data_IF_935672829335
#
_entry.id   IF_935672829335
#
_cell.length_a   1.000
_cell.length_b   1.000
_cell.length_c   1.000
_cell.angle_alpha   90.00
_cell.angle_beta   90.00
_cell.angle_gamma   90.00
#
_symmetry.space_group_name_H-M   'P 1'
#
loop_
_entity.id
_entity.type
_entity.pdbx_description
1 polymer ?
#
# COMPACT_ATOMS: atom_id res chain seq x y z
N UNK A 1 32.47 25.42 -6.25
CA UNK A 1 32.64 24.05 -6.12
C UNK A 1 30.95 24.32 -6.92
N UNK A 2 30.91 22.99 -7.70
CA UNK A 2 29.40 23.05 -8.48
C UNK A 2 29.26 21.57 -7.85
N UNK A 3 28.27 21.44 -7.01
CA UNK A 3 28.07 19.89 -6.48
C UNK A 3 27.17 19.45 -7.80
N UNK A 4 27.69 18.69 -8.28
CA UNK A 4 27.33 17.72 -10.06
C UNK A 4 26.22 17.13 -8.89
N UNK A 5 24.76 17.07 -9.10
CA UNK A 5 23.72 15.73 -8.66
C UNK A 5 24.24 14.25 -9.25
N UNK A 6 24.75 13.06 -8.26
CA UNK A 6 24.84 12.17 -8.76
C UNK A 6 23.55 11.02 -8.61
N UNK A 7 22.64 11.13 -9.49
CA UNK A 7 21.67 10.00 -9.12
C UNK A 7 22.59 8.95 -8.52
N UNK A 8 21.56 8.49 -7.75
CA UNK A 8 22.27 6.67 -6.97
C UNK A 8 21.34 5.70 -8.11
N UNK A 9 21.88 5.47 -8.86
CA UNK A 9 21.83 4.89 -9.92
C UNK A 9 23.01 3.76 -10.31
N UNK A 10 22.91 2.87 -9.71
CA UNK A 10 24.27 1.87 -9.61
C UNK A 10 23.69 0.75 -10.54
N UNK A 11 24.95 0.42 -11.53
CA UNK A 11 24.07 -0.63 -12.36
C UNK A 11 24.55 -2.42 -11.85
N UNK A 12 24.56 -2.27 -10.69
CA UNK A 12 24.39 -3.54 -9.99
C UNK A 12 22.77 -2.84 -9.69
N UNK A 13 21.88 -2.49 -9.53
CA UNK A 13 20.63 -2.23 -8.57
C UNK A 13 19.51 -3.89 -9.05
N UNK A 14 20.43 -4.89 -9.18
CA UNK A 14 19.96 -6.08 -9.19
C UNK A 14 19.69 -6.54 -7.58
N UNK A 15 19.57 -5.53 -6.49
CA UNK A 15 19.01 -5.63 -5.30
C UNK A 15 17.82 -6.53 -4.67
N UNK A 16 16.95 -6.60 -5.46
CA UNK A 16 15.53 -7.09 -5.65
C UNK A 16 16.02 -8.55 -5.48
N UNK A 17 16.64 -9.35 -5.40
CA UNK A 17 17.19 -10.92 -5.56
C UNK A 17 16.33 -11.75 -3.70
N UNK A 18 15.70 -10.56 -3.08
CA UNK A 18 15.25 -11.34 -1.94
C UNK A 18 13.65 -11.15 -2.83
N UNK A 19 12.61 -12.52 -2.05
CA UNK A 19 11.62 -12.68 -2.29
C UNK A 19 11.20 -11.05 -1.24
N UNK A 20 10.51 -10.09 -2.28
CA UNK A 20 9.87 -9.19 -1.53
C UNK A 20 8.75 -8.97 -0.82
N UNK A 21 9.01 -8.67 0.71
CA UNK A 21 8.41 -8.82 1.60
C UNK A 21 7.08 -8.75 1.05
N UNK A 22 5.53 -9.35 0.50
CA UNK A 22 4.48 -8.98 0.23
C UNK A 22 4.19 -8.06 1.34
N UNK A 23 3.55 -7.34 1.35
CA UNK A 23 2.64 -6.53 1.99
C UNK A 23 1.02 -6.02 1.56
N UNK A 24 0.12 -6.06 2.57
CA UNK A 24 -1.26 -6.53 2.35
C UNK A 24 -1.96 -4.97 2.82
N UNK A 25 -2.89 -4.60 2.40
CA UNK A 25 -3.86 -3.34 3.01
C UNK A 25 -5.43 -3.25 3.18
N UNK A 26 -5.68 -3.15 4.03
CA UNK A 26 -7.58 -3.36 4.37
C UNK A 26 -8.09 -2.21 4.52
N UNK A 27 -8.85 -1.49 3.49
CA UNK A 27 -9.27 -0.26 3.12
C UNK A 27 -11.11 -0.84 3.55
N UNK A 28 -11.58 0.94 4.22
CA UNK A 28 -12.80 0.42 4.30
C UNK A 28 -13.50 2.06 4.07
N UNK A 29 -15.15 1.66 3.39
CA UNK A 29 -15.25 3.20 3.02
C UNK A 29 -16.35 3.45 4.17
N UNK A 30 -16.19 4.60 4.55
CA UNK A 30 -16.62 5.24 5.98
C UNK A 30 -17.46 6.69 5.14
N UNK A 31 -18.69 6.58 6.20
CA UNK A 31 -19.75 7.27 5.86
C UNK A 31 -20.20 8.05 7.21
N UNK A 32 -19.90 9.59 7.47
CA UNK A 32 -20.07 11.04 8.39
C UNK A 32 -21.00 11.95 7.60
N UNK A 33 -21.63 12.34 8.56
CA UNK A 33 -22.43 13.97 8.59
C UNK A 33 -21.41 14.67 7.46
N UNK A 34 -20.45 14.70 7.65
CA UNK A 34 -19.31 15.44 7.21
C UNK A 34 -18.59 15.10 5.90
N UNK A 35 -18.27 14.02 5.65
CA UNK A 35 -17.38 13.24 4.78
C UNK A 35 -17.56 12.17 4.94
N UNK A 36 -17.32 11.58 3.60
CA UNK A 36 -17.04 10.21 3.35
C UNK A 36 -16.03 9.73 2.67
N UNK A 37 -15.40 8.59 2.57
CA UNK A 37 -14.53 7.98 1.87
C UNK A 37 -13.79 6.75 2.27
N UNK A 38 -12.87 6.47 1.22
CA UNK A 38 -11.84 5.13 1.89
C UNK A 38 -10.85 5.36 2.94
N UNK A 39 -10.82 4.76 3.57
CA UNK A 39 -9.61 4.87 4.98
C UNK A 39 -8.93 3.92 5.11
N UNK A 40 -7.64 3.30 5.52
CA UNK A 40 -7.00 2.67 5.47
C UNK A 40 -7.20 2.07 7.32
N UNK A 41 -7.43 0.98 7.29
CA UNK A 41 -7.44 0.01 8.46
C UNK A 41 -6.38 -0.69 9.28
N UNK A 42 -5.51 -1.19 8.16
CA UNK A 42 -4.86 -1.81 8.09
C UNK A 42 -3.63 -2.23 7.35
N UNK A 43 -2.27 -2.14 7.24
CA UNK A 43 -1.51 -2.17 6.75
C UNK A 43 -0.57 -3.71 7.48
N UNK A 44 -0.17 -4.60 6.32
CA UNK A 44 0.26 -5.73 7.31
C UNK A 44 1.32 -6.67 6.02
N UNK A 45 2.03 -7.67 6.62
CA UNK A 45 2.57 -8.57 5.89
C UNK A 45 2.64 -9.97 6.11
N UNK A 46 1.21 -9.79 6.66
CA UNK A 46 0.65 -11.23 6.33
C UNK A 46 -1.14 -11.20 6.31
N UNK A 47 -1.05 -11.75 5.10
CA UNK A 47 -2.60 -12.02 4.44
C UNK A 47 -3.53 -12.59 5.30
N UNK A 48 -3.00 -13.45 6.74
CA UNK A 48 -4.17 -14.10 7.11
C UNK A 48 -4.96 -12.81 8.57
N UNK A 49 -3.50 -11.96 9.08
CA UNK A 49 -4.15 -10.96 9.63
C UNK A 49 -5.12 -9.76 8.59
N UNK A 50 -4.70 -9.31 7.32
CA UNK A 50 -5.64 -8.55 6.12
C UNK A 50 -7.20 -9.53 6.43
N UNK A 51 -7.09 -10.68 5.91
CA UNK A 51 -8.39 -11.28 5.63
C UNK A 51 -9.07 -11.19 7.22
N UNK A 52 -8.21 -11.76 8.62
CA UNK A 52 -8.90 -11.45 9.74
C UNK A 52 -9.43 -9.55 10.19
N UNK A 53 -8.96 -8.74 9.32
CA UNK A 53 -9.48 -7.27 9.72
C UNK A 53 -10.52 -7.13 8.99
N UNK A 54 -10.87 -7.86 7.62
CA UNK A 54 -11.58 -7.60 6.96
C UNK A 54 -13.03 -8.35 7.45
N UNK A 55 -12.52 -9.38 8.41
CA UNK A 55 -13.82 -9.92 8.23
C UNK A 55 -14.70 -9.16 10.22
N UNK A 56 -13.48 -8.63 10.90
CA UNK A 56 -13.72 -7.66 11.63
C UNK A 56 -15.03 -6.60 11.07
N UNK A 57 -14.47 -6.44 9.94
CA UNK A 57 -15.37 -5.18 9.39
C UNK A 57 -16.78 -5.60 9.12
N UNK A 58 -16.47 -6.46 8.36
CA UNK A 58 -18.03 -7.65 8.15
C UNK A 58 -18.85 -7.53 9.69
N UNK A 59 -17.82 -8.43 10.32
CA UNK A 59 -18.83 -8.66 11.72
C UNK A 59 -19.07 -7.37 12.65
N UNK A 60 -18.51 -6.09 12.13
CA UNK A 60 -19.13 -4.43 13.08
C UNK A 60 -19.84 -3.79 11.92
N UNK A 61 -20.66 -4.72 10.69
CA UNK A 61 -21.50 -4.05 10.34
C UNK A 61 -21.08 -3.30 8.81
N UNK A 62 -19.99 -3.23 8.55
CA UNK A 62 -19.22 -2.57 7.73
C UNK A 62 -19.85 -3.62 6.38
N UNK A 63 -20.65 -3.28 4.79
CA UNK A 63 -20.81 -3.70 4.01
C UNK A 63 -19.25 -4.10 3.34
N UNK A 64 -19.65 -5.31 2.63
CA UNK A 64 -18.99 -6.53 1.90
C UNK A 64 -18.49 -5.30 0.39
N UNK A 65 -19.60 -4.74 0.19
CA UNK A 65 -18.77 -3.79 -1.45
C UNK A 65 -18.23 -2.71 -0.52
N UNK A 66 -18.28 -2.37 1.11
CA UNK A 66 -17.44 -1.47 1.31
C UNK A 66 -15.59 -1.67 1.76
N UNK A 67 -15.62 -2.73 1.89
CA UNK A 67 -14.29 -3.43 2.08
C UNK A 67 -13.54 -3.91 0.81
N UNK A 68 -11.85 -3.40 0.88
CA UNK A 68 -11.19 -3.66 -0.15
C UNK A 68 -9.95 -4.20 0.32
N UNK A 69 -9.24 -5.68 0.68
CA UNK A 69 -8.09 -6.32 0.80
C UNK A 69 -7.28 -6.57 -0.90
N UNK A 70 -6.42 -5.42 -0.69
CA UNK A 70 -5.17 -5.43 -1.67
C UNK A 70 -3.87 -6.00 -1.59
N UNK A 71 -3.15 -6.29 -2.09
CA UNK A 71 -1.66 -6.32 -2.10
C UNK A 71 -1.21 -5.47 -2.29
N UNK A 72 0.00 -4.76 -1.76
CA UNK A 72 0.67 -3.53 -2.52
C UNK A 72 2.17 -4.22 -2.91
N UNK A 73 2.22 -3.64 -3.90
CA UNK A 73 3.13 -3.68 -4.93
C UNK A 73 4.00 -2.86 -5.51
N UNK A 74 5.29 -2.43 -4.48
CA UNK A 74 6.00 -1.49 -5.01
C UNK A 74 5.98 -1.12 -6.38
N UNK A 75 6.16 -0.26 -6.92
CA UNK A 75 6.80 0.19 -8.11
C UNK A 75 8.43 0.59 -8.41
N UNK A 76 9.12 0.26 -8.78
CA UNK A 76 10.91 1.07 -8.88
C UNK A 76 10.53 2.09 -9.95
N UNK A 77 9.29 2.46 -10.98
CA UNK A 77 9.27 3.49 -11.31
C UNK A 77 9.83 4.71 -10.91
N UNK A 78 11.11 5.09 -10.74
CA UNK A 78 11.40 6.48 -10.81
C UNK A 78 10.72 7.30 -11.64
N UNK A 79 9.66 8.25 -11.14
CA UNK A 79 8.90 9.10 -11.91
C UNK A 79 9.50 10.18 -11.80
N UNK A 80 10.83 10.38 -12.85
CA UNK A 80 11.36 11.89 -12.57
C UNK A 80 10.23 12.68 -14.07
N UNK A 81 9.81 13.63 -12.81
CA UNK A 81 9.69 15.20 -14.22
C UNK A 81 10.17 15.57 -15.42
N UNK A 82 9.83 15.09 -16.22
CA UNK A 82 10.19 15.65 -17.52
C UNK A 82 10.16 16.69 -17.62
N UNK A 83 11.16 17.78 -17.57
CA UNK A 83 11.43 19.11 -17.55
C UNK A 83 10.41 19.98 -18.32
#
# INVERSE_FOLDING_TARGET
MTNTYQPVYHNNQGVFNNPRQRVWSVWYYYTSEYSSGWAISLITNSFDEAKQKANELLRNGTRMDRIIVNEIVPIDTVITPSV
#
